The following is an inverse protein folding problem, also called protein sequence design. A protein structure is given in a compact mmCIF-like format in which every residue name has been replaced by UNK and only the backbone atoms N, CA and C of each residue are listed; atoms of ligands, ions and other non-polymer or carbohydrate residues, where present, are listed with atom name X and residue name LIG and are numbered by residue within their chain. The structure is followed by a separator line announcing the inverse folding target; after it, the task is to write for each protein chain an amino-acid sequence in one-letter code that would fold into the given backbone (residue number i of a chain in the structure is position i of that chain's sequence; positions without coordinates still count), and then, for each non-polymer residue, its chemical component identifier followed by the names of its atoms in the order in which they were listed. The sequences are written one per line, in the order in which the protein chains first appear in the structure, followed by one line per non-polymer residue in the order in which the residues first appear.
data_IF_627314763844
#
_entry.id   IF_627314763844
#
_cell.length_a   1.000
_cell.length_b   1.000
_cell.length_c   1.000
_cell.angle_alpha   90.00
_cell.angle_beta   90.00
_cell.angle_gamma   90.00
#
_symmetry.space_group_name_H-M   'P 1'
#
loop_
_entity.id
_entity.type
_entity.pdbx_description
1 polymer ?
#
# COMPACT_ATOMS: atom_id res chain seq x y z
N UNK A 1 19.99 6.08 -0.11
CA UNK A 1 19.15 4.73 -0.48
C UNK A 1 18.12 3.98 -0.24
N UNK A 2 16.96 4.55 -0.97
CA UNK A 2 15.95 4.42 0.19
C UNK A 2 15.68 2.42 -0.18
N UNK A 3 15.07 1.77 0.85
CA UNK A 3 15.02 0.45 1.31
C UNK A 3 13.84 0.19 1.06
N UNK A 4 13.40 -0.53 -0.18
CA UNK A 4 11.78 -0.90 -0.31
C UNK A 4 12.06 -2.61 0.09
N UNK A 5 11.56 -3.47 0.97
CA UNK A 5 11.48 -4.57 1.32
C UNK A 5 10.08 -4.76 0.10
N UNK A 6 10.57 -6.54 -0.41
CA UNK A 6 9.07 -6.82 -1.70
C UNK A 6 9.41 -8.29 -1.16
N UNK A 7 8.31 -8.66 -0.79
CA UNK A 7 8.37 -10.60 -0.79
C UNK A 7 6.49 -10.65 -0.99
N UNK A 8 7.09 -12.05 -0.89
CA UNK A 8 6.00 -12.74 -2.02
C UNK A 8 5.16 -13.42 -0.27
N UNK A 9 3.71 -13.38 -0.44
CA UNK A 9 2.76 -14.00 0.59
C UNK A 9 2.28 -15.43 -0.01
N UNK A 10 3.06 -16.12 0.81
CA UNK A 10 2.94 -17.81 0.44
C UNK A 10 1.50 -18.00 1.21
N UNK A 11 0.50 -17.67 2.37
CA UNK A 11 -0.27 -18.17 2.48
C UNK A 11 -1.43 -17.35 3.21
N UNK A 12 -2.15 -17.79 3.55
CA UNK A 12 -3.06 -17.12 4.47
C UNK A 12 -2.69 -16.79 6.04
N UNK A 13 -2.17 -17.34 6.40
CA UNK A 13 -1.40 -17.01 7.61
C UNK A 13 -0.07 -15.94 7.55
N UNK A 14 0.20 -16.16 6.92
CA UNK A 14 1.44 -15.38 6.53
C UNK A 14 1.03 -13.40 5.88
N UNK A 15 -0.20 -13.96 5.58
CA UNK A 15 -0.81 -12.30 5.23
C UNK A 15 -1.24 -12.10 6.39
N UNK A 16 -2.34 -12.57 7.49
CA UNK A 16 -2.96 -12.38 8.57
C UNK A 16 -2.01 -12.02 9.85
N UNK A 17 -0.38 -12.67 9.45
CA UNK A 17 0.52 -12.68 10.74
C UNK A 17 1.13 -11.10 10.46
N UNK A 18 1.31 -10.67 8.79
CA UNK A 18 1.47 -9.15 8.31
C UNK A 18 0.41 -8.17 8.79
N UNK A 19 -0.60 -8.34 8.41
CA UNK A 19 -1.58 -7.18 8.61
C UNK A 19 -1.60 -6.94 10.44
N UNK A 20 -1.42 -8.33 11.14
CA UNK A 20 -1.74 -8.02 12.81
C UNK A 20 -0.42 -7.55 13.12
N UNK A 21 0.60 -7.13 12.83
CA UNK A 21 1.68 -6.84 13.20
C UNK A 21 2.17 -5.10 12.61
N UNK A 22 0.97 -4.59 12.49
CA UNK A 22 0.80 -3.63 11.80
C UNK A 22 0.13 -2.41 13.13
N UNK A 23 1.01 -1.31 13.49
CA UNK A 23 0.53 -0.44 14.83
C UNK A 23 -0.73 0.31 14.39
N UNK A 24 -1.99 0.10 15.21
CA UNK A 24 -3.16 0.44 14.43
C UNK A 24 -3.37 1.83 14.89
N UNK A 25 -2.09 2.48 16.14
CA UNK A 25 -3.18 3.97 16.68
C UNK A 25 -2.78 4.87 16.58
N UNK A 26 -1.75 4.53 15.15
CA UNK A 26 -1.41 5.74 14.20
C UNK A 26 -1.09 5.38 12.86
N UNK A 27 -2.33 4.42 12.28
CA UNK A 27 -2.40 3.92 10.99
C UNK A 27 -3.32 4.49 10.44
N UNK A 28 -3.22 4.00 8.91
CA UNK A 28 -4.40 4.61 8.17
C UNK A 28 -4.31 3.52 7.60
N UNK A 29 -5.88 2.78 6.67
CA UNK A 29 -6.14 1.93 5.94
C UNK A 29 -6.79 2.72 4.49
N UNK A 30 -6.27 1.72 3.45
CA UNK A 30 -6.82 1.77 2.09
C UNK A 30 -7.39 0.09 1.55
N UNK A 31 -8.55 -0.23 0.90
CA UNK A 31 -8.69 -0.82 0.60
C UNK A 31 -8.95 -1.17 -0.84
N UNK A 32 -8.63 -2.43 -1.39
CA UNK A 32 -9.07 -2.52 -2.76
C UNK A 32 -8.86 -1.05 -3.85
N UNK A 33 -10.31 -0.72 -4.09
CA UNK A 33 -10.74 0.59 -4.77
C UNK A 33 -10.95 1.79 -4.06
N UNK A 34 -10.89 1.55 -2.48
CA UNK A 34 -11.55 3.13 -2.04
C UNK A 34 -11.27 4.28 -2.12
N UNK A 35 -11.77 5.13 -2.18
CA UNK A 35 -11.60 7.21 -2.59
C UNK A 35 -11.03 7.25 -1.17
N UNK A 36 -10.75 6.75 -0.26
CA UNK A 36 -10.50 7.98 1.36
C UNK A 36 -9.86 6.77 2.22
N UNK A 37 -8.90 6.98 2.85
CA UNK A 37 -7.83 5.98 3.64
C UNK A 37 -8.68 6.20 5.22
N UNK A 38 -9.20 5.24 5.74
CA UNK A 38 -9.74 5.32 6.72
C UNK A 38 -8.64 4.98 8.12
N UNK A 39 -9.19 5.84 9.65
CA UNK A 39 -8.05 5.65 10.19
C UNK A 39 -8.29 4.41 11.34
N UNK A 40 -7.01 3.58 11.31
CA UNK A 40 -7.07 2.31 12.05
C UNK A 40 -7.21 2.71 13.72
N UNK A 41 -8.26 1.90 14.14
CA UNK A 41 -8.45 1.59 15.91
C UNK A 41 -7.82 0.41 16.36
N UNK A 42 -7.96 0.48 17.64
CA UNK A 42 -7.27 -0.59 18.58
C UNK A 42 -8.79 -1.93 17.91
N UNK A 43 -9.29 -1.82 17.53
CA UNK A 43 -10.65 -3.12 17.57
C UNK A 43 -10.87 -2.99 16.00
N UNK A 44 -10.26 -2.08 14.76
CA UNK A 44 -9.74 -2.83 13.37
C UNK A 44 -9.25 -3.57 12.91
N UNK A 45 -10.12 -4.78 12.24
CA UNK A 45 -9.82 -6.23 12.39
C UNK A 45 -10.01 -6.07 10.60
N UNK A 46 -8.73 -5.24 9.86
CA UNK A 46 -8.87 -5.12 8.04
C UNK A 46 -9.05 -6.64 7.64
N UNK A 47 -7.90 -7.74 8.47
CA UNK A 47 -7.64 -8.81 7.66
C UNK A 47 -8.80 -9.46 6.91
N UNK A 48 -10.36 -9.70 7.56
CA UNK A 48 -11.23 -10.22 6.90
C UNK A 48 -11.50 -9.16 5.46
N UNK A 49 -11.51 -8.11 5.34
CA UNK A 49 -11.63 -7.38 3.92
C UNK A 49 -10.71 -7.50 3.19
N UNK A 50 -9.42 -7.49 3.38
CA UNK A 50 -8.50 -7.50 2.95
C UNK A 50 -8.35 -9.19 2.51
N UNK A 51 -8.77 -10.39 2.90
CA UNK A 51 -8.58 -11.47 2.69
C UNK A 51 -9.96 -12.27 1.50
N UNK A 52 -11.00 -11.54 1.70
CA UNK A 52 -12.24 -11.43 0.57
C UNK A 52 -11.48 -10.71 -0.31
N UNK A 53 -11.03 -9.55 -0.70
CA UNK A 53 -10.84 -8.77 -1.81
C UNK A 53 -9.16 -9.58 -2.33
N UNK A 54 -8.62 -10.23 -1.59
CA UNK A 54 -7.30 -11.38 -2.41
C UNK A 54 -7.87 -12.20 -3.15
N UNK A 55 -9.17 -13.05 -2.44
CA UNK A 55 -9.20 -14.08 -3.10
C UNK A 55 -10.24 -14.15 -4.37
N UNK A 56 -10.59 -12.31 -4.67
CA UNK A 56 -11.37 -12.12 -5.79
C UNK A 56 -10.41 -12.03 -6.85
N UNK A 57 -9.36 -11.22 -6.36
CA UNK A 57 -7.76 -10.88 -7.43
C UNK A 57 -6.86 -11.78 -7.53
N UNK A 58 -6.81 -12.84 -7.10
CA UNK A 58 -5.81 -14.34 -7.37
C UNK A 58 -6.99 -15.23 -8.59
N UNK A 59 -5.89 -15.06 -9.55
CA UNK A 59 -5.47 -16.02 -10.62
C UNK A 59 -4.88 -16.66 -10.86
N UNK A 60 -4.53 -17.88 -11.38
CA UNK A 60 -3.89 -19.26 -11.28
C UNK A 60 -2.45 -19.17 -11.40
N UNK A 61 -2.29 -17.70 -11.99
CA UNK A 61 -1.11 -17.38 -12.47
C UNK A 61 -0.58 -15.61 -11.50
N UNK A 62 -1.11 -15.55 -10.91
CA UNK A 62 -1.27 -14.05 -10.06
C UNK A 62 -0.10 -14.65 -8.84
N UNK A 63 0.71 -13.74 -8.09
CA UNK A 63 1.29 -13.68 -6.77
C UNK A 63 0.63 -13.05 -6.18
N UNK A 64 0.65 -13.12 -4.72
CA UNK A 64 0.44 -11.96 -4.04
C UNK A 64 1.68 -11.19 -3.67
N UNK A 65 1.76 -10.21 -3.04
CA UNK A 65 3.35 -9.53 -2.91
C UNK A 65 3.00 -8.40 -2.00
N UNK A 66 3.99 -8.44 -0.93
CA UNK A 66 3.69 -7.30 0.03
C UNK A 66 5.27 -6.27 -0.22
N UNK A 67 4.69 -4.70 -0.24
CA UNK A 67 6.13 -3.94 -0.60
C UNK A 67 5.90 -3.30 0.72
N UNK A 68 7.28 -3.23 1.18
CA UNK A 68 7.52 -2.42 2.69
C UNK A 68 8.02 -1.29 2.21
N UNK A 69 8.20 -0.05 2.92
CA UNK A 69 8.92 1.00 2.67
C UNK A 69 8.73 2.26 3.46
N UNK A 70 9.58 3.39 3.97
CA UNK A 70 9.49 4.38 4.55
C UNK A 70 9.34 5.64 3.63
N UNK A 71 8.62 6.66 3.84
CA UNK A 71 8.11 7.81 2.83
C UNK A 71 9.10 8.62 3.23
N UNK A 72 9.07 9.38 2.74
CA UNK A 72 9.81 10.91 3.33
C UNK A 72 9.45 11.59 4.84
N UNK A 73 10.29 12.39 5.24
CA UNK A 73 9.74 12.72 6.59
C UNK A 73 8.34 13.97 6.51
N UNK A 74 7.57 13.72 7.48
CA UNK A 74 6.20 14.56 7.30
C UNK A 74 5.36 14.20 6.24
N UNK A 75 5.28 12.99 5.82
CA UNK A 75 4.67 12.49 4.43
C UNK A 75 3.31 12.21 4.84
N UNK A 76 2.44 13.19 4.59
CA UNK A 76 0.86 13.10 4.56
C UNK A 76 -0.27 11.70 3.71
N UNK A 77 -1.32 11.48 4.62
CA UNK A 77 -2.47 10.30 3.84
C UNK A 77 -2.11 10.89 3.20
N UNK A 78 -2.75 12.04 2.38
CA UNK A 78 -3.30 12.40 1.08
C UNK A 78 -1.95 12.03 -0.24
N UNK A 79 -1.06 12.62 0.00
CA UNK A 79 0.53 12.01 -0.35
C UNK A 79 0.72 10.50 -0.92
N UNK A 80 0.57 9.42 0.08
CA UNK A 80 0.23 8.47 0.27
C UNK A 80 -0.82 8.01 -0.86
N UNK A 81 -1.96 8.41 -0.77
CA UNK A 81 -3.60 8.40 -1.78
C UNK A 81 -3.27 8.65 -2.73
N UNK A 82 -2.08 9.44 -3.18
CA UNK A 82 -2.10 10.17 -4.37
C UNK A 82 -0.77 8.58 -5.25
N UNK A 83 -0.11 8.50 -4.49
CA UNK A 83 0.89 7.33 -5.16
C UNK A 83 0.04 6.14 -5.61
N UNK A 84 -0.82 5.11 -3.98
CA UNK A 84 -2.12 4.36 -4.07
C UNK A 84 -2.53 4.74 -5.55
N UNK A 85 -3.10 5.72 -6.04
CA UNK A 85 -4.08 5.88 -7.10
C UNK A 85 -2.89 5.75 -8.54
N UNK A 86 -1.98 5.97 -8.59
CA UNK A 86 -1.07 5.66 -9.54
C UNK A 86 -0.68 4.40 -10.06
N UNK A 87 -0.56 3.80 -8.64
CA UNK A 87 0.01 2.50 -8.64
C UNK A 87 -0.99 1.67 -9.31
N UNK A 88 -2.57 1.53 -8.77
CA UNK A 88 -3.78 1.00 -8.73
C UNK A 88 -3.84 1.15 -10.40
N UNK A 89 -3.23 1.81 -11.25
CA UNK A 89 -3.59 2.27 -12.81
C UNK A 89 -2.00 1.36 -13.78
N UNK A 90 -1.72 0.16 -12.70
CA UNK A 90 -0.40 -0.63 -13.40
C UNK A 90 -0.68 -2.04 -12.63
N UNK A 91 -0.77 -2.35 -10.97
CA UNK A 91 -1.42 -3.31 -10.63
C UNK A 91 -2.97 -3.01 -10.17
N UNK A 92 -3.06 -4.81 -9.15
CA UNK A 92 -3.98 -4.57 -8.21
C UNK A 92 -3.14 -4.68 -7.41
N UNK A 93 -3.87 -3.29 -6.50
CA UNK A 93 -3.47 -3.12 -5.12
C UNK A 93 -4.70 -3.51 -4.81
N UNK A 94 -4.33 -4.20 -3.49
CA UNK A 94 -5.30 -5.01 -2.60
C UNK A 94 -5.58 -4.19 -1.65
N UNK A 95 -4.52 -3.78 -0.15
CA UNK A 95 -4.71 -3.06 0.59
C UNK A 95 -3.23 -2.18 0.81
N UNK A 96 -3.70 -0.76 1.20
CA UNK A 96 -2.47 -0.04 1.82
C UNK A 96 -2.39 0.13 3.34
N UNK A 97 -1.27 0.49 4.27
CA UNK A 97 -1.45 0.50 5.60
C UNK A 97 -0.64 1.64 5.57
N UNK A 98 -0.90 3.10 6.34
CA UNK A 98 -0.05 3.83 6.43
C UNK A 98 -0.09 4.33 7.82
N UNK A 99 1.51 4.43 8.44
CA UNK A 99 1.72 4.64 9.59
C UNK A 99 2.04 6.62 9.84
N UNK A 100 1.53 7.25 10.10
CA UNK A 100 1.73 8.62 9.89
C UNK A 100 2.80 8.83 10.42
N UNK A 101 3.00 8.28 11.57
CA UNK A 101 3.94 8.64 12.70
C UNK A 101 5.51 8.21 12.40
N UNK A 102 5.42 6.72 12.03
CA UNK A 102 7.20 6.28 11.55
C UNK A 102 6.97 6.83 10.06
N UNK A 103 6.22 6.94 9.39
CA UNK A 103 5.93 7.26 8.14
C UNK A 103 6.60 5.88 7.08
N UNK A 104 5.61 4.70 7.74
CA UNK A 104 6.12 3.45 6.85
C UNK A 104 4.65 3.31 5.79
N UNK A 105 4.53 2.52 4.93
CA UNK A 105 3.51 2.21 3.82
C UNK A 105 4.18 0.72 3.87
N UNK A 106 3.15 0.09 3.66
CA UNK A 106 2.88 -1.43 3.68
C UNK A 106 1.97 -1.09 2.35
N UNK A 107 2.11 -1.71 1.16
CA UNK A 107 1.33 -2.64 0.28
C UNK A 107 1.26 -3.63 -0.26
N UNK A 108 0.32 -4.21 -0.21
CA UNK A 108 -0.40 -5.45 -0.83
C UNK A 108 -1.32 -5.08 -2.01
N UNK A 109 -0.06 -5.89 -2.80
CA UNK A 109 -0.68 -6.46 -3.92
C UNK A 109 -0.38 -7.61 -4.93
N UNK A 110 -1.47 -7.95 -6.11
CA UNK A 110 -1.70 -8.87 -6.90
C UNK A 110 -1.09 -8.39 -8.44
N UNK A 111 0.16 -9.28 -8.91
CA UNK A 111 0.80 -9.05 -10.34
C UNK A 111 0.90 -10.35 -10.54
N UNK A 112 2.02 -10.04 -11.66
CA UNK A 112 2.34 -11.71 -12.26
C UNK A 112 3.09 -12.18 -12.70
N UNK A 113 4.29 -10.89 -12.84
CA UNK A 113 5.67 -10.82 -12.79
C UNK A 113 6.14 -9.61 -13.08
N UNK A 114 7.66 -9.05 -13.19
CA UNK A 114 8.34 -7.82 -12.94
C UNK A 114 7.83 -6.43 -12.22
N UNK A 115 7.80 -6.32 -11.57
CA UNK A 115 7.25 -5.35 -10.50
C UNK A 115 8.24 -4.10 -10.61
N UNK A 116 9.46 -3.87 -11.06
CA UNK A 116 10.31 -2.96 -11.38
C UNK A 116 9.96 -1.70 -11.60
N UNK A 117 8.69 -1.56 -12.56
CA UNK A 117 8.27 -0.39 -12.50
C UNK A 117 7.36 0.13 -11.20
N UNK A 118 6.53 -0.59 -10.23
CA UNK A 118 6.43 -0.14 -9.18
C UNK A 118 7.21 -0.10 -8.25
N UNK A 119 8.44 -0.60 -7.86
CA UNK A 119 9.15 -0.79 -7.25
C UNK A 119 9.60 1.29 -7.87
N UNK A 120 10.23 1.27 -9.12
CA UNK A 120 10.90 2.33 -9.33
C UNK A 120 9.70 3.85 -8.50
N UNK A 121 8.57 4.10 -9.42
CA UNK A 121 7.78 4.71 -8.81
C UNK A 121 7.59 4.73 -7.33
N UNK A 122 7.27 4.24 -6.59
CA UNK A 122 7.71 4.03 -5.06
C UNK A 122 9.38 4.37 -4.79
N UNK A 123 10.36 4.32 -5.62
CA UNK A 123 10.97 5.12 -5.26
C UNK A 123 11.06 6.47 -5.59
N UNK A 124 11.12 6.48 -6.57
CA UNK A 124 10.35 8.43 -7.22
C UNK A 124 10.08 9.29 -5.94
N UNK A 125 8.82 8.67 -5.37
CA UNK A 125 7.99 9.04 -4.69
C UNK A 125 8.62 9.36 -3.37
N UNK A 126 9.43 8.39 -3.03
CA UNK A 126 10.11 8.43 -1.51
C UNK A 126 10.97 9.38 -1.75
N UNK A 127 12.05 9.57 -2.36
CA UNK A 127 12.65 10.68 -3.02
C UNK A 127 12.75 12.16 -2.90
N UNK A 128 10.74 12.21 -2.91
CA UNK A 128 10.53 13.47 -3.62
C UNK A 128 10.90 13.78 -4.84
N UNK A 129 10.68 12.89 -5.68
CA UNK A 129 10.02 13.48 -7.18
C UNK A 129 9.12 13.80 -7.43
N UNK A 130 8.90 14.82 -8.15
CA UNK A 130 7.64 15.49 -8.78
C UNK A 130 6.73 14.89 -9.41
N UNK A 131 5.58 14.37 -8.17
CA UNK A 131 4.79 13.70 -8.62
C UNK A 131 3.61 15.18 -7.81
N UNK A 132 4.02 16.19 -7.82
CA UNK A 132 3.04 17.57 -7.01
C UNK A 132 2.86 18.71 -7.93
N UNK A 133 3.39 18.42 -9.61
CA UNK A 133 2.33 19.04 -10.27
C UNK A 133 1.27 19.36 -10.29
N UNK A 134 0.04 19.31 -9.72
CA UNK A 134 -1.41 19.35 -9.75
C UNK A 134 -1.54 20.85 -8.69
N UNK A 135 -1.13 21.49 -8.59
CA UNK A 135 -2.01 22.60 -8.59
C UNK A 135 -2.98 23.59 -9.16
N UNK A 136 -3.21 22.34 -10.44
CA UNK A 136 -4.43 22.86 -10.97
C UNK A 136 -5.18 21.66 -10.72
N UNK A 137 -6.67 21.80 -9.36
CA UNK A 137 -8.39 21.39 -9.52
C UNK A 137 -8.26 21.66 -8.20
N UNK A 138 -9.02 22.91 -7.78
CA UNK A 138 -9.75 22.99 -6.93
C UNK A 138 -9.95 24.45 -6.48
N UNK A 139 -10.33 25.41 -7.81
CA UNK A 139 -11.09 26.70 -7.52
C UNK A 139 -12.78 26.27 -7.75
#
# INVERSE_FOLDING_TARGET
MIFIEINIIYSYEDLRHLLLSQDPENSYYLLGDDIYFEKMNSETIITREVLLESKKSLKQLNVMKYMKFKTKNNCSVKEVYWLINELRKKVKVITSIFNSINCECLIIIVSNNNDSIIEKQIQEFCEGGALWDTDQIYD
#
